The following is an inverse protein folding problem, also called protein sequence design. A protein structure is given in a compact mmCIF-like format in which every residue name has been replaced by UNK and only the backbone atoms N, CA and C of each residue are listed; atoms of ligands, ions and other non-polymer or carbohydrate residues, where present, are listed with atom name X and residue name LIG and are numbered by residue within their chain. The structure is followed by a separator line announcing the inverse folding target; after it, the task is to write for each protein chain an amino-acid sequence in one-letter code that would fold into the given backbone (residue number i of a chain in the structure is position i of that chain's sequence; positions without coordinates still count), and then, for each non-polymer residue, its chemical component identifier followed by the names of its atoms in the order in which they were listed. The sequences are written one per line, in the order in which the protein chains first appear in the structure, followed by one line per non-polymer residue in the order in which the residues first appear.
data_IF_793789172783
#
_entry.id   IF_793789172783
#
_cell.length_a   1.000
_cell.length_b   1.000
_cell.length_c   1.000
_cell.angle_alpha   90.00
_cell.angle_beta   90.00
_cell.angle_gamma   90.00
#
_symmetry.space_group_name_H-M   'P 1'
#
loop_
_entity.id
_entity.type
_entity.pdbx_description
1 polymer ?
#
# COMPACT_ATOMS: atom_id res chain seq x y z
N UNK A 1 -0.86 -9.12 7.43
CA UNK A 1 -0.78 -9.05 9.17
C UNK A 1 -0.56 -10.06 9.50
N UNK A 2 0.09 -11.27 9.16
CA UNK A 2 0.50 -12.92 9.49
C UNK A 2 2.13 -12.39 9.27
N UNK A 3 2.37 -12.00 7.89
CA UNK A 3 3.62 -11.83 7.36
C UNK A 3 4.49 -10.66 7.80
N UNK A 4 4.13 -9.25 8.96
CA UNK A 4 4.20 -8.39 9.54
C UNK A 4 3.89 -8.41 11.05
N UNK A 5 3.44 -8.79 11.36
CA UNK A 5 3.21 -8.92 12.36
C UNK A 5 2.79 -10.42 13.12
N UNK A 6 3.23 -11.32 13.10
CA UNK A 6 3.14 -12.74 12.90
C UNK A 6 1.38 -13.09 13.65
N UNK A 7 0.37 -12.21 13.19
CA UNK A 7 -0.89 -12.44 14.06
C UNK A 7 -1.18 -12.93 12.80
N UNK A 8 -2.11 -14.38 13.62
CA UNK A 8 -3.23 -15.14 12.21
C UNK A 8 -4.63 -14.71 12.56
N UNK A 9 -5.47 -13.91 11.98
CA UNK A 9 -6.69 -13.46 12.23
C UNK A 9 -7.65 -14.36 12.43
N UNK A 10 -7.32 -15.90 11.61
CA UNK A 10 -8.11 -16.64 12.08
C UNK A 10 -8.27 -17.20 13.37
N UNK A 11 -7.96 -16.98 14.23
CA UNK A 11 -7.40 -17.51 15.79
C UNK A 11 -8.88 -16.72 16.31
N UNK A 12 -9.25 -15.40 15.82
CA UNK A 12 -10.13 -14.48 16.16
C UNK A 12 -11.72 -15.00 16.02
N UNK A 13 -11.97 -16.03 15.23
CA UNK A 13 -13.00 -17.21 15.02
C UNK A 13 -13.09 -18.45 15.64
N UNK A 14 -12.04 -19.02 16.64
CA UNK A 14 -11.95 -19.63 17.05
C UNK A 14 -12.12 -19.48 18.81
N UNK A 15 -12.80 -20.91 19.13
CA UNK A 15 -13.06 -20.15 21.14
C UNK A 15 -11.89 -20.10 21.47
N UNK A 16 -11.76 -19.35 21.93
CA UNK A 16 -10.83 -18.69 23.06
C UNK A 16 -9.35 -17.83 22.06
N UNK A 17 -9.92 -17.99 20.89
CA UNK A 17 -8.34 -16.81 20.25
C UNK A 17 -7.85 -18.11 19.30
N UNK A 18 -7.92 -19.21 19.72
CA UNK A 18 -7.22 -20.28 19.17
C UNK A 18 -5.72 -20.15 19.52
N UNK A 19 -4.90 -21.08 18.87
CA UNK A 19 -3.46 -21.29 19.32
C UNK A 19 -2.81 -19.72 19.40
N UNK A 20 -3.23 -18.81 19.01
CA UNK A 20 -2.46 -17.29 19.25
C UNK A 20 -3.41 -16.95 20.64
N UNK A 21 -4.07 -17.32 20.84
CA UNK A 21 -4.81 -16.43 21.74
C UNK A 21 -5.67 -15.17 21.53
N UNK A 22 -5.46 -15.01 20.18
CA UNK A 22 -5.93 -13.49 19.52
C UNK A 22 -7.65 -13.38 19.42
N UNK A 23 -8.01 -12.46 20.69
CA UNK A 23 -9.41 -12.12 20.67
C UNK A 23 -9.64 -10.92 20.54
N UNK A 24 -10.69 -10.28 19.64
CA UNK A 24 -11.06 -9.18 19.14
C UNK A 24 -10.69 -8.23 20.34
N UNK A 25 -10.90 -7.98 21.32
CA UNK A 25 -10.38 -7.19 22.65
C UNK A 25 -8.90 -7.06 22.81
N UNK A 26 -8.38 -8.30 22.39
CA UNK A 26 -6.80 -8.23 22.14
C UNK A 26 -6.44 -7.24 20.97
N UNK A 27 -7.15 -8.00 19.91
CA UNK A 27 -6.70 -7.07 18.60
C UNK A 27 -6.81 -5.78 18.88
N UNK A 28 -8.05 -5.30 19.44
CA UNK A 28 -8.36 -3.46 19.55
C UNK A 28 -7.21 -2.92 20.35
N UNK A 29 -6.73 -3.44 21.31
CA UNK A 29 -5.36 -2.86 22.52
C UNK A 29 -4.35 -3.18 21.57
N UNK A 30 -3.87 -4.07 20.60
CA UNK A 30 -2.89 -4.14 20.09
C UNK A 30 -2.83 -2.86 19.06
N UNK A 31 -3.91 -3.08 18.61
CA UNK A 31 -3.99 -1.61 17.53
C UNK A 31 -3.64 0.15 18.19
N UNK A 32 -4.54 -0.41 19.66
CA UNK A 32 -4.66 0.97 20.61
C UNK A 32 -2.73 1.22 20.67
N UNK A 33 -1.85 0.51 20.56
CA UNK A 33 -0.99 0.68 20.75
C UNK A 33 0.20 0.89 19.91
N UNK A 34 -0.58 0.75 18.54
CA UNK A 34 0.64 1.23 17.59
C UNK A 34 1.32 2.37 17.23
N UNK A 35 1.84 3.10 16.48
CA UNK A 35 2.39 3.98 16.34
C UNK A 35 2.32 4.96 14.82
N UNK A 36 0.79 5.50 14.98
CA UNK A 36 0.50 6.34 13.87
C UNK A 36 1.61 5.74 12.50
N UNK A 37 2.22 6.82 12.93
CA UNK A 37 3.53 6.81 11.77
C UNK A 37 4.12 5.71 11.05
N UNK A 38 4.45 4.95 11.96
CA UNK A 38 5.21 2.94 11.78
C UNK A 38 4.12 2.05 11.55
N UNK A 39 2.84 1.98 11.95
CA UNK A 39 1.60 1.04 11.74
C UNK A 39 1.20 1.14 10.01
N UNK A 40 1.35 0.10 9.85
CA UNK A 40 0.71 -0.22 8.37
C UNK A 40 -0.92 0.15 8.73
N UNK A 41 -0.93 -0.53 9.66
CA UNK A 41 -2.92 -0.37 10.19
C UNK A 41 -3.14 1.45 10.14
N UNK A 42 -2.62 2.66 10.92
CA UNK A 42 -2.41 3.71 10.87
C UNK A 42 -2.83 4.10 9.61
N UNK A 43 -1.49 4.19 8.94
CA UNK A 43 -1.01 4.67 7.31
C UNK A 43 -2.03 4.45 6.34
N UNK A 44 -2.78 3.11 6.66
CA UNK A 44 -3.55 2.94 5.69
C UNK A 44 -4.94 3.31 5.87
N UNK A 45 -5.27 3.67 6.93
CA UNK A 45 -6.31 4.28 7.41
C UNK A 45 -6.34 5.84 6.78
N UNK A 46 -4.84 6.05 7.63
CA UNK A 46 -4.73 8.02 7.17
C UNK A 46 -4.35 7.87 5.53
N UNK A 47 -4.52 6.88 4.81
CA UNK A 47 -4.05 7.25 3.22
C UNK A 47 -2.84 7.92 3.09
N UNK A 48 -2.10 7.21 3.98
CA UNK A 48 -0.28 7.95 4.20
C UNK A 48 0.69 6.61 3.45
N UNK A 49 1.59 6.72 3.30
CA UNK A 49 2.80 5.81 2.79
C UNK A 49 3.41 5.58 4.12
N UNK A 50 3.79 4.68 4.93
CA UNK A 50 4.34 4.34 5.98
C UNK A 50 6.06 4.66 5.59
N UNK A 51 6.74 5.28 6.28
CA UNK A 51 7.98 5.74 6.37
C UNK A 51 8.69 5.55 7.35
N UNK A 52 9.89 5.22 8.08
CA UNK A 52 10.47 4.58 9.00
C UNK A 52 11.27 6.54 9.59
N UNK A 53 11.11 6.11 11.06
CA UNK A 53 12.42 7.82 10.82
C UNK A 53 13.25 8.15 10.80
N UNK A 54 13.62 7.06 10.07
CA UNK A 54 15.57 7.12 9.36
C UNK A 54 14.88 7.55 8.04
N UNK A 55 14.00 6.93 6.64
CA UNK A 55 13.28 7.22 5.76
C UNK A 55 13.06 8.80 6.01
N UNK A 56 12.47 8.89 6.66
CA UNK A 56 11.84 10.17 7.19
C UNK A 56 13.01 11.29 7.13
N UNK A 57 13.95 11.23 7.97
CA UNK A 57 15.00 11.69 8.32
C UNK A 57 15.86 12.32 6.91
N UNK A 58 16.06 11.12 6.32
CA UNK A 58 16.86 11.34 4.88
C UNK A 58 15.74 11.79 4.08
N UNK A 59 14.96 11.69 3.73
CA UNK A 59 13.78 12.48 2.98
C UNK A 59 13.95 13.60 3.02
N UNK A 60 13.98 14.56 4.34
CA UNK A 60 14.21 15.72 4.88
C UNK A 60 15.02 16.71 4.85
N UNK A 61 16.59 15.47 4.75
CA UNK A 61 17.81 16.24 3.96
C UNK A 61 17.67 16.29 2.89
N UNK A 62 17.15 15.08 1.98
CA UNK A 62 17.31 15.66 0.69
C UNK A 62 16.07 17.05 0.33
N UNK A 63 15.60 17.22 0.58
CA UNK A 63 14.19 18.02 0.83
C UNK A 63 15.00 19.54 0.73
N UNK A 64 15.78 19.56 2.26
CA UNK A 64 17.20 20.63 2.32
C UNK A 64 17.97 20.91 1.43
N UNK A 65 18.25 19.81 1.04
CA UNK A 65 19.80 19.53 -0.08
C UNK A 65 18.97 20.20 -1.68
N UNK A 66 18.05 19.54 -1.74
CA UNK A 66 17.35 19.60 -3.86
C UNK A 66 16.22 20.51 -3.83
N UNK A 67 15.96 21.11 -2.59
CA UNK A 67 15.03 22.44 -2.95
C UNK A 67 13.52 22.27 -3.09
N UNK A 68 13.25 20.35 -3.34
CA UNK A 68 12.37 19.48 -3.79
C UNK A 68 12.04 18.50 -2.90
N UNK A 69 11.00 18.48 -2.83
CA UNK A 69 10.15 17.16 -1.55
C UNK A 69 10.26 15.92 -2.09
N UNK A 70 11.08 15.34 -1.08
CA UNK A 70 11.60 13.64 -2.01
C UNK A 70 10.35 12.97 -2.59
N UNK A 71 10.77 12.45 -3.66
CA UNK A 71 9.54 11.30 -3.96
C UNK A 71 8.95 10.06 -3.00
N UNK A 72 9.30 9.66 -2.15
CA UNK A 72 9.14 8.59 -1.53
C UNK A 72 7.29 9.08 -0.80
N UNK A 73 7.29 10.12 -0.88
CA UNK A 73 5.88 11.09 -0.25
C UNK A 73 4.70 11.24 -1.18
N UNK A 74 5.54 10.81 -2.27
CA UNK A 74 4.51 10.76 -3.57
C UNK A 74 4.40 9.46 -4.07
N UNK A 75 4.88 8.22 -3.45
CA UNK A 75 4.67 6.93 -3.96
C UNK A 75 3.64 6.47 -4.47
N UNK A 76 2.72 6.43 -3.58
CA UNK A 76 1.41 5.98 -3.62
C UNK A 76 0.48 6.46 -5.01
N UNK A 77 0.76 7.87 -4.84
CA UNK A 77 0.15 8.38 -6.05
C UNK A 77 0.80 8.54 -7.50
N UNK A 78 2.23 7.72 -6.98
CA UNK A 78 2.87 8.19 -8.59
C UNK A 78 2.29 6.63 -9.21
N UNK A 79 2.64 5.63 -8.26
CA UNK A 79 2.03 4.29 -8.31
C UNK A 79 0.82 4.13 -9.45
N UNK A 80 -0.14 4.86 -8.72
CA UNK A 80 -1.78 4.63 -8.89
C UNK A 80 -1.28 5.31 -10.28
N UNK A 81 -0.82 6.55 -10.78
CA UNK A 81 -0.58 6.90 -12.18
C UNK A 81 -0.15 5.99 -12.89
N UNK A 82 0.64 5.60 -12.57
CA UNK A 82 1.91 4.81 -13.41
C UNK A 82 0.87 3.68 -13.90
N UNK A 83 -0.25 2.93 -13.16
CA UNK A 83 -1.15 1.96 -13.57
C UNK A 83 -1.78 2.48 -14.23
N UNK A 84 -2.37 3.55 -14.09
CA UNK A 84 -3.63 4.01 -15.00
C UNK A 84 -3.23 4.53 -16.22
N UNK A 85 -2.23 4.78 -16.34
CA UNK A 85 -1.58 5.52 -17.58
C UNK A 85 -1.41 3.57 -18.59
N UNK A 86 -0.99 2.40 -17.88
CA UNK A 86 -0.58 1.17 -18.57
C UNK A 86 -1.98 0.76 -18.66
N UNK A 87 -3.12 1.04 -17.89
CA UNK A 87 -4.47 0.70 -18.38
C UNK A 87 -4.82 1.04 -19.23
N UNK A 88 -4.71 2.55 -19.41
CA UNK A 88 -5.22 3.51 -20.69
C UNK A 88 -4.17 2.69 -22.36
N UNK A 89 -3.15 2.62 -22.19
CA UNK A 89 -2.13 1.53 -23.09
C UNK A 89 -3.05 0.71 -23.41
N UNK A 90 -3.13 -0.34 -22.51
CA UNK A 90 -3.44 -1.43 -23.08
C UNK A 90 -4.45 -1.86 -23.87
N UNK A 91 -5.60 -0.59 -22.95
CA UNK A 91 -6.88 -0.64 -24.08
C UNK A 91 -6.30 -0.36 -24.70
N UNK A 92 -5.83 0.93 -25.58
CA UNK A 92 -5.71 1.47 -26.94
C UNK A 92 -4.52 0.50 -27.62
N UNK A 93 -3.80 0.07 -27.02
CA UNK A 93 -3.26 -1.49 -28.15
C UNK A 93 -4.69 -2.51 -28.41
N UNK A 94 -5.33 -2.88 -27.50
CA UNK A 94 -6.37 -3.87 -27.90
C UNK A 94 -6.97 -3.27 -29.00
N UNK A 95 -7.51 -1.87 -29.01
CA UNK A 95 -8.79 -1.49 -29.95
C UNK A 95 -7.92 -1.17 -31.34
N UNK A 96 -6.40 -1.02 -31.07
CA UNK A 96 -5.64 -1.30 -32.14
C UNK A 96 -5.36 -2.42 -33.25
N UNK A 97 -5.25 -3.55 -32.34
CA UNK A 97 -5.12 -4.90 -32.61
C UNK A 97 -6.47 -5.54 -33.51
N UNK A 98 -7.79 -5.06 -32.76
CA UNK A 98 -8.79 -5.41 -33.40
C UNK A 98 -9.38 -4.91 -34.75
N UNK A 99 -8.94 -3.14 -34.97
CA UNK A 99 -8.85 -2.56 -36.21
C UNK A 99 -7.99 -3.41 -37.08
N UNK A 100 -6.79 -3.46 -36.89
CA UNK A 100 -6.00 -4.86 -37.39
C UNK A 100 -6.26 -6.00 -38.22
N UNK A 101 -6.78 -6.41 -37.55
CA UNK A 101 -7.97 -7.69 -37.35
C UNK A 101 -8.68 -7.51 -38.41
N UNK A 102 -10.02 -6.82 -38.33
CA UNK A 102 -11.06 -6.74 -38.84
C UNK A 102 -10.44 -6.24 -40.67
N UNK A 103 -9.24 -4.98 -40.59
CA UNK A 103 -9.13 -4.85 -42.07
C UNK A 103 -7.70 -5.99 -43.06
N UNK A 104 -8.04 -6.94 -41.74
CA UNK A 104 -7.41 -8.00 -42.45
C UNK A 104 -8.34 -9.40 -43.27
N UNK A 105 -9.81 -9.17 -42.77
CA UNK A 105 -10.19 -10.35 -43.01
C UNK A 105 -11.49 -9.47 -44.49
N UNK A 106 -11.07 -8.35 -45.25
CA UNK A 106 -11.88 -7.90 -45.74
C UNK A 106 -10.42 -8.04 -47.13
#
# INVERSE_FOLDING_TARGET
MQRFYGLDLRDCYKPGGGPGRLTLRRIIVLLKGLRHEESLFWCAVADMDVITPLERLVADVYGVVSGNRHPVYTRREDLAKRQERERKKQKALRAIRARKRAQRKQ
#
